data_IF_063811867848
#
_entry.id   IF_063811867848
#
_cell.length_a   1.000
_cell.length_b   1.000
_cell.length_c   1.000
_cell.angle_alpha   90.00
_cell.angle_beta   90.00
_cell.angle_gamma   90.00
#
_symmetry.space_group_name_H-M   'P 1'
#
loop_
_entity.id
_entity.type
_entity.pdbx_description
1 polymer ?
#
# COMPACT_ATOMS: atom_id res chain seq x y z
N UNK A 1 33.49 15.56 25.60
CA UNK A 1 32.88 13.78 25.42
C UNK A 1 31.72 13.74 26.39
N UNK A 2 30.33 13.52 26.06
CA UNK A 2 29.11 13.58 26.64
C UNK A 2 27.98 13.02 25.51
N UNK A 3 27.45 12.13 26.09
CA UNK A 3 25.97 11.73 24.83
C UNK A 3 26.04 11.53 23.28
N UNK A 4 26.99 10.94 22.77
CA UNK A 4 26.07 10.42 22.00
C UNK A 4 25.21 9.19 22.35
N UNK A 5 23.69 9.35 22.73
CA UNK A 5 22.93 8.97 22.76
C UNK A 5 21.85 7.72 21.39
N UNK A 6 22.24 6.64 21.49
CA UNK A 6 20.88 5.23 20.73
C UNK A 6 20.00 5.85 20.06
N UNK A 7 20.48 7.04 19.35
CA UNK A 7 19.35 6.94 18.06
C UNK A 7 20.36 7.10 16.97
N UNK A 8 19.73 5.98 15.78
CA UNK A 8 19.76 5.62 14.25
C UNK A 8 20.05 4.31 14.60
N UNK A 9 19.44 3.69 13.49
CA UNK A 9 19.66 1.82 13.07
C UNK A 9 18.63 1.34 13.84
N UNK A 10 17.29 1.36 13.99
CA UNK A 10 16.03 0.68 13.90
C UNK A 10 15.17 0.86 13.71
N UNK A 11 14.85 2.09 12.65
CA UNK A 11 13.65 2.58 11.74
C UNK A 11 14.05 2.20 10.22
N UNK A 12 13.71 1.33 9.28
CA UNK A 12 13.23 1.18 7.96
C UNK A 12 12.11 0.56 7.58
N UNK A 13 10.87 0.91 8.19
CA UNK A 13 9.38 0.31 7.48
C UNK A 13 8.57 1.76 8.21
N UNK A 14 9.69 2.64 9.30
CA UNK A 14 9.36 3.86 9.40
C UNK A 14 9.22 5.22 9.12
N UNK A 15 8.50 5.83 7.78
CA UNK A 15 8.72 6.99 7.85
C UNK A 15 7.49 7.24 6.80
N UNK A 16 6.95 5.87 6.52
CA UNK A 16 5.48 6.13 5.75
C UNK A 16 4.48 7.09 6.89
N UNK A 17 4.03 8.28 6.28
CA UNK A 17 3.00 9.13 6.85
C UNK A 17 3.18 9.33 8.52
N UNK A 18 3.60 10.67 8.64
CA UNK A 18 3.90 11.23 9.77
C UNK A 18 2.48 12.18 9.82
N UNK A 19 1.91 12.19 10.81
CA UNK A 19 1.03 12.72 11.85
C UNK A 19 -0.31 12.60 11.64
N UNK A 20 -0.94 11.43 12.16
CA UNK A 20 -2.48 11.43 12.70
C UNK A 20 -2.14 11.34 14.03
N UNK A 21 -2.56 12.31 14.23
CA UNK A 21 -3.01 11.77 16.01
C UNK A 21 -4.18 12.90 16.26
N UNK A 22 -5.43 12.40 16.01
CA UNK A 22 -6.46 12.08 16.65
C UNK A 22 -7.72 11.10 15.99
N UNK A 23 -7.24 9.99 16.72
CA UNK A 23 -8.36 8.92 16.35
C UNK A 23 -9.14 9.07 17.21
N UNK A 24 -10.75 9.54 17.58
CA UNK A 24 -11.75 9.15 17.91
C UNK A 24 -11.69 7.51 18.59
N UNK A 25 -11.32 7.39 19.50
CA UNK A 25 -11.43 5.64 19.87
C UNK A 25 -12.68 5.20 19.72
N UNK A 26 -12.82 3.75 19.17
CA UNK A 26 -13.82 3.15 19.66
C UNK A 26 -13.88 2.83 20.97
N UNK A 27 -15.45 3.10 21.41
CA UNK A 27 -15.68 3.07 22.84
C UNK A 27 -15.56 1.59 23.01
N UNK A 28 -15.02 1.44 24.03
CA UNK A 28 -14.78 -0.30 24.49
C UNK A 28 -16.58 -0.12 25.96
N UNK A 29 -17.36 -0.87 25.08
CA UNK A 29 -18.61 -1.40 25.74
C UNK A 29 -18.05 -3.22 26.74
N UNK A 30 -17.71 -2.03 27.97
CA UNK A 30 -17.53 -3.74 28.79
C UNK A 30 -18.98 -4.05 29.22
N UNK A 31 -18.74 -5.32 29.75
CA UNK A 31 -20.17 -5.80 30.36
C UNK A 31 -21.00 -5.14 31.19
N UNK A 32 -21.74 -4.32 31.15
CA UNK A 32 -22.96 -4.45 31.78
C UNK A 32 -23.86 -3.15 31.05
N UNK A 33 -25.01 -3.96 30.27
CA UNK A 33 -26.32 -3.00 30.43
C UNK A 33 -26.95 -1.82 29.92
N UNK A 34 -27.41 -1.86 28.53
CA UNK A 34 -28.13 -0.90 27.90
C UNK A 34 -27.45 0.30 27.86
N UNK A 35 -27.82 0.45 26.21
CA UNK A 35 -27.99 1.89 25.07
C UNK A 35 -27.95 1.39 24.10
N UNK A 36 -28.60 1.79 23.55
CA UNK A 36 -29.28 2.02 21.49
C UNK A 36 -28.26 2.80 21.06
N UNK A 37 -27.32 2.52 20.30
CA UNK A 37 -26.93 2.83 18.71
C UNK A 37 -26.36 1.49 18.34
N UNK A 38 -27.01 1.26 16.89
CA UNK A 38 -26.93 -0.10 15.71
C UNK A 38 -25.34 0.12 15.55
N UNK A 39 -24.40 -0.05 16.37
CA UNK A 39 -22.75 -0.63 16.91
C UNK A 39 -23.18 -2.15 16.50
N UNK A 40 -22.25 -2.24 15.25
CA UNK A 40 -21.98 -3.86 14.73
C UNK A 40 -20.68 -4.20 16.22
N UNK A 41 -21.47 -5.38 16.94
CA UNK A 41 -20.31 -5.62 18.02
C UNK A 41 -19.21 -6.24 17.23
N UNK A 42 -18.15 -5.86 18.01
CA UNK A 42 -16.78 -6.82 16.90
C UNK A 42 -17.15 -8.41 17.02
N UNK A 43 -16.72 -8.88 16.17
CA UNK A 43 -16.50 -10.59 16.04
C UNK A 43 -15.05 -11.18 16.28
N UNK A 44 -14.67 -11.28 17.99
CA UNK A 44 -13.99 -11.90 18.64
C UNK A 44 -13.50 -13.04 17.99
N UNK A 45 -12.31 -13.21 17.22
CA UNK A 45 -12.16 -14.40 16.91
C UNK A 45 -11.56 -15.11 17.81
N UNK A 46 -11.93 -16.49 18.41
CA UNK A 46 -11.36 -17.39 19.20
C UNK A 46 -10.70 -18.27 19.41
N UNK A 47 -10.21 -18.90 20.58
CA UNK A 47 -9.03 -19.34 20.45
C UNK A 47 -8.94 -20.96 19.38
N UNK A 48 -10.44 -21.58 19.99
CA UNK A 48 -11.44 -22.73 18.93
C UNK A 48 -11.36 -22.44 17.62
N UNK A 49 -11.58 -21.62 17.58
CA UNK A 49 -12.11 -21.29 15.58
C UNK A 49 -10.15 -21.48 15.14
N UNK A 50 -9.06 -21.14 15.93
CA UNK A 50 -8.09 -21.00 15.02
C UNK A 50 -7.28 -22.23 15.13
N UNK A 51 -7.66 -22.90 16.46
CA UNK A 51 -7.08 -24.15 16.51
C UNK A 51 -7.90 -25.25 15.77
N UNK A 52 -9.47 -24.87 15.36
CA UNK A 52 -10.04 -25.80 14.54
C UNK A 52 -9.62 -25.83 12.68
N UNK A 53 -8.79 -24.01 12.48
CA UNK A 53 -8.37 -24.01 11.32
C UNK A 53 -7.01 -24.43 10.93
N UNK A 54 -6.10 -24.15 11.91
CA UNK A 54 -4.87 -24.71 11.93
C UNK A 54 -4.87 -26.26 11.80
N UNK A 55 -5.93 -27.15 12.48
CA UNK A 55 -5.87 -28.62 12.41
C UNK A 55 -6.43 -29.16 10.84
N UNK A 56 -6.30 -28.26 9.95
CA UNK A 56 -6.78 -28.44 8.45
C UNK A 56 -5.80 -28.55 7.60
N UNK A 57 -5.47 -29.40 7.55
CA UNK A 57 -3.82 -29.82 7.15
C UNK A 57 -2.61 -30.51 7.50
N UNK A 58 -2.05 -30.30 7.05
CA UNK A 58 -0.54 -30.92 7.94
C UNK A 58 0.05 -30.02 8.83
N UNK A 59 0.59 -30.18 10.06
CA UNK A 59 0.87 -29.20 11.03
C UNK A 59 2.66 -28.88 10.29
N UNK A 60 2.73 -27.52 10.26
CA UNK A 60 4.58 -27.17 9.55
C UNK A 60 4.34 -26.75 8.59
N UNK A 61 2.99 -27.46 7.54
CA UNK A 61 3.12 -26.72 6.14
C UNK A 61 2.60 -25.70 5.68
N UNK A 62 2.98 -25.36 4.93
CA UNK A 62 1.92 -23.54 4.45
C UNK A 62 1.07 -23.91 4.13
N UNK A 63 0.06 -22.98 4.67
CA UNK A 63 -1.53 -23.61 4.29
C UNK A 63 -2.27 -21.95 4.07
N UNK A 64 -3.44 -21.69 4.18
CA UNK A 64 -4.31 -20.81 4.14
C UNK A 64 -5.48 -21.09 5.30
N UNK A 65 -5.54 -20.28 6.12
CA UNK A 65 -5.98 -20.39 7.60
C UNK A 65 -6.99 -19.35 7.33
N UNK A 66 -8.32 -20.13 6.75
CA UNK A 66 -9.87 -19.43 6.64
C UNK A 66 -10.97 -19.53 7.77
N UNK A 67 -11.03 -17.91 8.24
CA UNK A 67 -11.58 -17.67 9.56
C UNK A 67 -12.83 -16.85 8.85
N UNK A 68 -14.34 -17.65 8.68
CA UNK A 68 -15.65 -16.82 8.09
C UNK A 68 -16.26 -16.14 9.49
N UNK A 69 -16.18 -14.48 8.92
CA UNK A 69 -16.87 -13.93 10.21
C UNK A 69 -18.06 -13.59 9.76
N UNK A 70 -19.38 -13.97 10.90
CA UNK A 70 -20.74 -13.37 10.62
C UNK A 70 -21.26 -12.74 10.68
N UNK A 71 -22.23 -11.66 10.00
CA UNK A 71 -22.41 -10.56 10.30
C UNK A 71 -24.06 -10.44 9.64
N UNK A 72 -24.72 -9.33 9.90
CA UNK A 72 -26.36 -9.32 9.04
C UNK A 72 -25.99 -9.04 7.65
N UNK A 73 -27.18 -9.33 7.16
CA UNK A 73 -26.98 -9.32 5.62
C UNK A 73 -26.62 -7.71 5.06
N UNK A 74 -27.40 -6.81 6.03
CA UNK A 74 -27.27 -4.98 5.36
C UNK A 74 -26.66 -4.29 6.58
N UNK A 75 -25.19 -5.23 7.08
CA UNK A 75 -24.25 -4.52 7.30
C UNK A 75 -23.34 -4.15 6.76
N UNK A 76 -23.28 -2.37 7.15
CA UNK A 76 -22.32 -1.53 6.39
C UNK A 76 -21.28 -1.34 7.21
N UNK A 77 -20.90 -1.76 8.19
CA UNK A 77 -19.47 -2.00 8.88
C UNK A 77 -19.54 -3.59 9.45
N UNK A 78 -17.80 -4.25 9.42
CA UNK A 78 -17.58 -5.43 9.99
C UNK A 78 -16.70 -5.05 11.02
N UNK A 79 -16.32 -4.99 12.15
CA UNK A 79 -14.99 -5.26 13.14
C UNK A 79 -14.88 -6.61 13.38
N UNK A 80 -13.05 -6.88 12.79
CA UNK A 80 -12.51 -8.58 13.47
C UNK A 80 -11.69 -8.22 14.48
N UNK A 81 -11.73 -8.74 15.32
CA UNK A 81 -10.44 -8.80 16.51
C UNK A 81 -10.31 -10.21 16.87
N UNK A 82 -8.60 -9.80 16.86
CA UNK A 82 -7.92 -11.20 16.85
C UNK A 82 -6.56 -10.95 17.75
N UNK A 83 -6.74 -11.77 18.83
CA UNK A 83 -5.53 -11.65 19.92
C UNK A 83 -4.29 -12.09 19.58
N UNK A 84 -3.29 -11.73 20.28
CA UNK A 84 -1.96 -11.55 19.71
C UNK A 84 -1.24 -12.83 19.63
N UNK A 85 -1.32 -13.55 20.26
CA UNK A 85 -1.19 -15.29 21.00
C UNK A 85 -1.61 -15.94 19.79
N UNK A 86 -2.74 -15.77 19.36
CA UNK A 86 -3.74 -16.41 17.86
C UNK A 86 -3.46 -16.35 16.86
N UNK A 87 -2.49 -14.59 16.70
CA UNK A 87 -1.48 -14.34 15.60
C UNK A 87 -0.45 -15.42 15.41
N UNK A 88 0.11 -15.10 16.74
CA UNK A 88 1.51 -15.89 16.34
C UNK A 88 1.24 -17.51 16.24
N UNK A 89 0.28 -17.58 17.21
CA UNK A 89 0.03 -19.68 17.43
C UNK A 89 -0.06 -19.81 15.18
N UNK A 90 -0.60 -18.88 14.68
CA UNK A 90 -0.41 -19.67 12.92
C UNK A 90 0.87 -19.20 12.66
N UNK A 91 1.38 -18.09 12.85
CA UNK A 91 2.64 -17.46 11.81
C UNK A 91 4.18 -18.53 12.57
N UNK A 92 3.74 -18.78 13.99
CA UNK A 92 4.82 -20.19 14.57
C UNK A 92 4.79 -21.57 14.06
N UNK A 93 3.47 -21.96 13.67
CA UNK A 93 3.03 -23.07 12.83
C UNK A 93 3.83 -22.94 11.38
N UNK A 94 3.78 -21.84 10.68
CA UNK A 94 4.30 -21.67 9.48
C UNK A 94 4.50 -20.37 9.04
N UNK A 95 5.89 -19.69 9.05
CA UNK A 95 5.53 -17.87 8.65
C UNK A 95 4.93 -17.60 7.47
N UNK A 96 4.77 -18.58 6.79
CA UNK A 96 4.09 -18.05 5.46
C UNK A 96 2.46 -19.09 5.42
N UNK A 97 2.12 -19.03 6.23
CA UNK A 97 0.47 -19.25 6.05
C UNK A 97 0.13 -17.53 6.24
N UNK A 98 -1.13 -17.86 5.07
CA UNK A 98 -2.13 -17.07 5.13
C UNK A 98 -3.23 -16.97 5.79
N UNK A 99 -3.50 -15.75 6.27
CA UNK A 99 -4.51 -15.66 7.43
C UNK A 99 -5.49 -15.25 6.66
N UNK A 100 -6.80 -15.54 6.04
CA UNK A 100 -7.93 -14.46 5.86
C UNK A 100 -9.51 -14.82 6.45
N UNK A 101 -10.43 -14.12 6.43
CA UNK A 101 -11.29 -13.23 7.21
C UNK A 101 -11.85 -13.17 5.78
N UNK A 102 -13.07 -13.99 5.67
CA UNK A 102 -14.10 -13.92 4.87
C UNK A 102 -15.28 -13.22 5.74
N UNK A 103 -15.92 -11.58 5.10
CA UNK A 103 -16.69 -10.79 5.28
C UNK A 103 -17.58 -10.75 4.93
N UNK A 104 -18.83 -10.39 4.67
CA UNK A 104 -20.11 -9.99 3.83
C UNK A 104 -19.30 -8.79 3.01
N UNK A 105 -18.80 -8.05 3.35
CA UNK A 105 -18.24 -6.89 2.79
C UNK A 105 -16.95 -7.34 1.91
N UNK A 106 -16.07 -8.20 2.17
CA UNK A 106 -14.83 -8.63 1.30
C UNK A 106 -14.56 -9.75 2.07
N UNK A 107 -13.03 -10.20 1.52
CA UNK A 107 -12.01 -11.22 2.16
C UNK A 107 -10.54 -10.08 2.58
N UNK A 108 -10.36 -10.02 3.86
CA UNK A 108 -9.39 -9.56 3.87
C UNK A 108 -7.99 -10.79 4.13
N UNK A 109 -6.99 -10.79 3.05
CA UNK A 109 -6.41 -11.34 3.99
C UNK A 109 -4.62 -11.09 4.31
N UNK A 110 -3.78 -11.62 4.95
CA UNK A 110 -2.78 -11.18 5.41
C UNK A 110 -1.97 -12.43 5.75
N UNK A 111 -0.35 -11.83 5.68
CA UNK A 111 0.86 -13.02 6.12
C UNK A 111 0.87 -12.47 7.45
N UNK A 112 0.99 -13.36 8.25
CA UNK A 112 0.30 -12.70 9.87
C UNK A 112 2.46 -12.68 10.25
N UNK A 113 2.89 -11.54 10.85
CA UNK A 113 3.86 -11.87 11.45
C UNK A 113 4.44 -11.52 12.78
N UNK A 114 4.66 -12.60 13.21
CA UNK A 114 4.81 -12.92 14.59
C UNK A 114 5.82 -12.38 15.14
N UNK A 115 6.95 -11.56 14.58
CA UNK A 115 7.84 -10.97 14.53
C UNK A 115 7.87 -9.58 15.29
N UNK A 116 6.87 -9.05 14.70
CA UNK A 116 6.67 -7.53 14.38
C UNK A 116 5.51 -7.62 16.46
N UNK A 117 4.47 -8.67 16.63
CA UNK A 117 4.56 -8.71 17.95
C UNK A 117 4.88 -9.08 19.16
N UNK A 118 6.48 -9.99 18.78
CA UNK A 118 7.53 -10.15 20.07
C UNK A 118 7.93 -8.75 20.02
N UNK A 119 8.06 -7.78 19.14
CA UNK A 119 9.04 -6.96 19.43
C UNK A 119 8.39 -6.25 20.10
N UNK A 120 7.07 -5.44 19.77
CA UNK A 120 6.09 -4.88 20.51
C UNK A 120 5.44 -5.20 21.68
N UNK A 121 5.94 -6.26 21.80
CA UNK A 121 5.60 -6.89 23.22
C UNK A 121 6.81 -6.57 24.20
N UNK A 122 8.21 -7.15 23.76
CA UNK A 122 9.27 -6.95 24.19
C UNK A 122 9.55 -4.65 24.41
N UNK A 123 9.52 -4.32 23.52
CA UNK A 123 9.42 -2.96 23.72
C UNK A 123 8.51 -2.08 24.37
N UNK A 124 6.99 -2.52 24.60
CA UNK A 124 5.97 -1.91 25.99
C UNK A 124 6.12 -2.49 27.20
N UNK A 125 6.77 -3.60 26.92
CA UNK A 125 6.84 -4.62 28.54
C UNK A 125 5.46 -5.03 28.91
N UNK A 126 4.95 -5.48 27.56
CA UNK A 126 3.37 -6.07 27.53
C UNK A 126 3.28 -7.82 27.16
N UNK A 127 2.84 -8.45 27.83
CA UNK A 127 2.51 -10.09 27.15
C UNK A 127 1.82 -9.80 25.62
N UNK A 128 2.10 -11.07 24.64
CA UNK A 128 1.82 -11.29 23.68
C UNK A 128 -0.14 -11.21 23.35
N UNK A 129 -0.17 -11.55 24.77
CA UNK A 129 -1.81 -12.20 24.71
C UNK A 129 -2.40 -10.85 25.07
N UNK A 130 -1.93 -9.55 25.19
CA UNK A 130 -2.53 -8.29 25.60
C UNK A 130 -2.58 -7.30 24.52
N UNK A 131 -1.66 -7.60 23.34
CA UNK A 131 -1.85 -7.32 21.91
C UNK A 131 -3.03 -8.05 21.28
N UNK A 132 -3.54 -6.90 20.66
CA UNK A 132 -5.04 -7.43 19.47
C UNK A 132 -5.10 -6.57 18.42
N UNK A 133 -5.05 -7.26 17.24
CA UNK A 133 -5.47 -7.00 16.05
C UNK A 133 -6.65 -6.56 15.98
N UNK A 134 -6.96 -5.45 15.01
CA UNK A 134 -8.32 -5.45 14.67
C UNK A 134 -8.64 -4.62 13.25
N UNK A 135 -9.30 -5.22 12.71
CA UNK A 135 -9.85 -4.55 11.17
C UNK A 135 -11.35 -4.38 10.91
N UNK A 136 -11.54 -3.06 10.63
CA UNK A 136 -12.65 -2.28 10.26
C UNK A 136 -12.76 -2.36 8.71
N UNK A 137 -13.93 -2.89 8.01
CA UNK A 137 -14.37 -3.23 6.76
C UNK A 137 -15.69 -2.37 6.55
N UNK A 138 -15.34 -1.33 6.69
CA UNK A 138 -16.81 -0.26 6.44
C UNK A 138 -17.59 0.31 5.03
N UNK A 139 -18.56 0.54 5.15
CA UNK A 139 -19.50 1.25 3.47
C UNK A 139 -18.89 3.01 4.61
N UNK A 140 -18.30 3.47 3.81
CA UNK A 140 -18.24 5.11 4.20
C UNK A 140 -19.98 5.84 4.67
N UNK A 141 -20.31 6.78 4.79
CA UNK A 141 -21.42 7.46 4.66
C UNK A 141 -21.31 8.20 3.75
N UNK A 142 -22.62 8.87 3.18
CA UNK A 142 -23.38 9.21 1.93
C UNK A 142 -22.50 10.41 2.01
N UNK A 143 -21.55 11.24 2.90
CA UNK A 143 -21.22 12.43 2.33
C UNK A 143 -19.98 12.26 2.84
N UNK A 144 -19.34 11.42 3.29
CA UNK A 144 -17.80 11.10 3.54
C UNK A 144 -17.36 10.25 2.01
N UNK A 145 -18.64 9.49 1.18
CA UNK A 145 -18.60 9.17 0.25
C UNK A 145 -18.15 10.35 -1.07
N UNK A 146 -19.39 10.68 -0.98
CA UNK A 146 -19.49 12.25 -1.92
C UNK A 146 -18.25 12.84 -1.71
N UNK A 147 -17.54 12.94 -0.92
CA UNK A 147 -16.37 14.14 -0.53
C UNK A 147 -15.05 13.66 -1.24
N UNK A 148 -15.05 11.87 -1.23
CA UNK A 148 -13.54 11.21 -1.72
C UNK A 148 -13.79 11.41 -3.16
N UNK A 149 -15.20 10.74 -3.78
CA UNK A 149 -15.75 10.82 -5.17
C UNK A 149 -15.32 12.10 -5.65
N UNK A 150 -15.39 13.47 -5.24
CA UNK A 150 -15.12 14.76 -5.45
C UNK A 150 -13.73 14.99 -6.03
N UNK A 151 -13.15 15.20 -4.47
CA UNK A 151 -11.74 14.62 -4.24
C UNK A 151 -11.14 14.52 -5.48
N UNK A 152 -11.55 13.19 -5.78
CA UNK A 152 -10.72 12.21 -7.47
C UNK A 152 -11.10 12.64 -8.68
N UNK A 153 -12.36 13.24 -8.95
CA UNK A 153 -13.12 14.00 -9.49
C UNK A 153 -11.81 15.62 -9.88
N UNK A 154 -12.08 16.36 -9.38
CA UNK A 154 -11.18 17.43 -9.42
C UNK A 154 -9.70 16.85 -9.65
N UNK A 155 -9.16 15.86 -9.50
CA UNK A 155 -7.87 15.33 -9.98
C UNK A 155 -8.01 14.70 -11.03
N UNK A 156 -9.00 14.66 -11.64
CA UNK A 156 -9.27 14.06 -13.08
C UNK A 156 -9.33 12.80 -13.35
N UNK A 157 -10.24 12.06 -12.27
CA UNK A 157 -9.77 10.94 -12.13
C UNK A 157 -11.39 10.30 -12.24
N UNK A 158 -11.87 9.21 -12.59
CA UNK A 158 -13.16 9.18 -12.92
C UNK A 158 -13.51 7.37 -12.15
N UNK A 159 -13.87 7.69 -11.22
CA UNK A 159 -14.48 6.64 -10.15
C UNK A 159 -15.35 5.77 -10.94
N UNK A 160 -15.00 4.18 -10.12
CA UNK A 160 -15.68 3.36 -11.20
C UNK A 160 -15.87 2.10 -10.28
N UNK A 161 -15.54 2.70 -8.96
CA UNK A 161 -16.50 1.61 -7.69
C UNK A 161 -16.58 2.63 -6.46
N UNK A 162 -17.85 2.74 -5.91
CA UNK A 162 -17.90 3.19 -4.42
C UNK A 162 -16.57 2.99 -3.62
N UNK A 163 -15.95 3.43 -2.24
CA UNK A 163 -14.96 3.53 -1.90
C UNK A 163 -15.78 3.05 -0.67
N UNK A 164 -14.59 1.83 0.17
CA UNK A 164 -14.58 1.16 1.20
C UNK A 164 -13.78 1.74 2.00
N UNK A 165 -13.75 1.67 3.17
CA UNK A 165 -12.97 2.41 4.34
C UNK A 165 -12.42 0.81 4.79
N UNK A 166 -11.21 0.73 5.15
CA UNK A 166 -10.20 -0.30 5.88
C UNK A 166 -9.59 0.59 6.91
N UNK A 167 -9.64 0.24 8.25
CA UNK A 167 -8.90 0.99 9.18
C UNK A 167 -8.30 -0.63 9.96
N UNK A 168 -6.47 -0.97 9.83
CA UNK A 168 -6.35 -1.78 10.96
C UNK A 168 -5.10 -1.68 11.72
N UNK A 169 -4.66 -2.40 12.15
CA UNK A 169 -4.01 -1.96 13.76
C UNK A 169 -3.56 -3.07 14.43
N UNK A 170 -2.72 -2.60 15.55
CA UNK A 170 -2.38 -3.55 16.70
C UNK A 170 -2.62 -2.64 17.90
N UNK A 171 -3.17 -3.06 18.89
CA UNK A 171 -3.76 -1.96 19.80
C UNK A 171 -3.30 -3.05 21.14
N UNK A 172 -3.16 -2.30 22.03
CA UNK A 172 -3.25 -2.56 23.96
C UNK A 172 -3.51 -1.37 24.62
N UNK A 173 -4.13 -2.03 25.64
CA UNK A 173 -4.63 -0.92 26.49
C UNK A 173 -5.57 0.45 25.86
N UNK A 174 -6.33 0.16 24.69
CA UNK A 174 -6.84 1.26 24.07
C UNK A 174 -6.06 2.31 23.57
N UNK A 175 -4.71 1.87 23.73
CA UNK A 175 -3.60 2.56 22.52
C UNK A 175 -2.93 1.33 21.72
N UNK A 176 -3.19 2.79 20.13
CA UNK A 176 -2.70 1.83 19.03
C UNK A 176 -1.20 1.99 19.31
N UNK A 177 -0.65 0.72 19.00
CA UNK A 177 0.81 0.08 18.83
C UNK A 177 1.81 0.51 17.95
N UNK A 178 0.64 -0.67 16.66
CA UNK A 178 1.48 -0.59 15.15
C UNK A 178 0.44 -0.27 14.26
N UNK A 179 0.29 0.71 13.20
CA UNK A 179 -0.59 0.35 11.91
C UNK A 179 0.28 0.49 10.81
N UNK A 180 1.56 1.17 10.60
CA UNK A 180 2.36 1.02 9.80
C UNK A 180 3.41 0.14 9.38
N UNK A 181 3.24 -1.15 10.08
CA UNK A 181 3.84 -2.63 9.83
C UNK A 181 2.79 -3.47 8.75
N UNK A 182 1.54 -2.92 8.99
CA UNK A 182 0.32 -4.23 8.53
C UNK A 182 0.21 -3.75 6.73
N UNK A 183 0.88 -4.79 6.39
CA UNK A 183 0.24 -5.23 4.86
C UNK A 183 -0.63 -6.27 4.87
N UNK A 184 -1.81 -5.88 4.11
CA UNK A 184 -2.97 -6.75 3.82
C UNK A 184 -3.24 -6.61 2.11
N UNK A 185 -4.10 -7.48 2.02
CA UNK A 185 -4.78 -8.18 1.10
C UNK A 185 -5.98 -7.60 0.94
N UNK A 186 -6.70 -7.01 0.51
CA UNK A 186 -8.62 -6.94 0.31
C UNK A 186 -9.05 -7.27 -1.34
N UNK A 187 -9.79 -8.05 -0.89
CA UNK A 187 -10.22 -8.77 -1.72
C UNK A 187 -11.77 -8.35 -2.12
N UNK A 188 -12.62 -7.23 -3.03
CA UNK A 188 -13.59 -7.37 -3.07
C UNK A 188 -14.63 -7.87 -4.29
N UNK A 189 -15.90 -8.34 -4.69
CA UNK A 189 -16.19 -8.78 -5.64
C UNK A 189 -17.21 -7.48 -6.43
N UNK A 190 -17.00 -7.71 -7.76
CA UNK A 190 -17.72 -6.97 -8.29
C UNK A 190 -19.06 -7.13 -8.72
N UNK A 191 -20.04 -5.91 -8.98
CA UNK A 191 -21.22 -6.46 -10.00
C UNK A 191 -21.18 -6.96 -10.62
N UNK A 192 -21.87 -7.16 -11.64
CA UNK A 192 -21.64 -8.56 -12.95
C UNK A 192 -21.33 -7.83 -13.97
N UNK A 193 -21.05 -6.23 -14.11
CA UNK A 193 -20.48 -5.63 -15.00
C UNK A 193 -19.98 -4.46 -15.26
N UNK A 194 -18.60 -4.32 -14.11
CA UNK A 194 -17.74 -3.34 -14.59
C UNK A 194 -16.91 -3.82 -15.85
N UNK A 195 -16.83 -3.33 -16.82
CA UNK A 195 -15.73 -3.41 -18.53
C UNK A 195 -14.56 -2.29 -18.17
N UNK A 196 -13.84 -2.54 -16.85
CA UNK A 196 -12.61 -1.62 -16.73
C UNK A 196 -11.68 -2.18 -17.80
N UNK A 197 -11.15 -1.30 -18.23
CA UNK A 197 -10.26 -1.24 -19.41
C UNK A 197 -8.83 -0.70 -18.10
N UNK A 198 -8.38 -2.31 -18.02
CA UNK A 198 -7.00 -1.98 -17.19
C UNK A 198 -5.70 -1.52 -17.83
N UNK A 199 -5.47 -1.07 -18.84
CA UNK A 199 -4.97 -0.02 -19.05
C UNK A 199 -4.52 1.38 -18.56
N UNK A 200 -5.93 1.95 -17.94
CA UNK A 200 -6.37 3.34 -17.70
C UNK A 200 -6.88 3.11 -16.18
N UNK A 201 -6.74 1.80 -15.87
CA UNK A 201 -7.59 1.91 -14.38
C UNK A 201 -6.68 0.95 -13.31
N UNK A 202 -6.67 1.81 -12.03
CA UNK A 202 -5.94 1.36 -10.97
C UNK A 202 -7.09 1.31 -9.66
N UNK A 203 -6.07 0.66 -9.05
CA UNK A 203 -7.00 0.30 -7.07
C UNK A 203 -6.09 1.88 -7.14
N UNK A 204 -7.17 2.67 -6.11
CA UNK A 204 -6.19 3.55 -5.38
C UNK A 204 -6.71 3.47 -3.66
N UNK A 205 -5.87 3.89 -2.68
CA UNK A 205 -6.28 4.19 -1.49
C UNK A 205 -6.12 6.02 -1.28
N UNK A 206 -7.37 6.42 -0.74
CA UNK A 206 -7.08 7.93 -0.26
C UNK A 206 -7.48 7.83 1.21
N UNK A 207 -6.46 9.05 1.53
CA UNK A 207 -6.00 9.23 2.92
C UNK A 207 -6.98 10.80 3.20
N UNK A 208 -8.11 10.49 3.79
CA UNK A 208 -8.75 11.93 4.10
C UNK A 208 -8.11 13.32 4.82
N UNK A 209 -7.40 12.69 5.61
CA UNK A 209 -6.72 13.64 6.45
C UNK A 209 -5.65 14.50 5.24
N UNK A 210 -4.90 14.27 4.55
CA UNK A 210 -3.87 14.81 3.72
C UNK A 210 -4.23 14.81 2.33
N UNK A 211 -5.12 14.31 1.80
CA UNK A 211 -6.12 14.67 0.55
C UNK A 211 -5.49 13.74 -0.47
N UNK A 212 -4.57 12.89 -0.18
CA UNK A 212 -3.81 12.08 -0.88
C UNK A 212 -4.28 11.03 -1.88
N UNK A 213 -3.82 10.54 -2.46
CA UNK A 213 -4.08 9.21 -3.62
C UNK A 213 -2.86 8.50 -3.58
N UNK A 214 -3.10 7.07 -3.39
CA UNK A 214 -1.57 6.27 -3.45
C UNK A 214 -2.41 5.01 -4.55
N UNK A 215 -1.60 4.96 -5.67
CA UNK A 215 -2.17 4.00 -6.52
C UNK A 215 -1.56 2.64 -5.79
N UNK A 216 -2.74 1.74 -5.67
CA UNK A 216 -2.16 -0.01 -5.48
C UNK A 216 -2.11 -0.91 -6.60
N UNK A 217 -1.40 -2.07 -6.01
CA UNK A 217 -0.58 -3.13 -6.72
C UNK A 217 -2.24 -3.89 -6.95
N UNK A 218 -2.45 -4.37 -7.63
CA UNK A 218 -4.48 -5.22 -7.86
C UNK A 218 -4.02 -6.22 -8.81
N UNK A 219 -4.92 -7.38 -8.15
CA UNK A 219 -4.73 -8.05 -9.27
C UNK A 219 -6.17 -8.64 -9.75
N UNK A 220 -6.75 -8.78 -10.80
CA UNK A 220 -7.85 -9.26 -11.44
C UNK A 220 -8.16 -10.71 -11.32
N UNK A 221 -9.18 -11.68 -11.26
CA UNK A 221 -9.73 -12.66 -11.64
C UNK A 221 -11.37 -12.66 -11.66
N UNK A 222 -12.20 -14.18 -12.50
CA UNK A 222 -13.28 -14.28 -12.29
C UNK A 222 -13.83 -15.41 -12.08
N UNK A 223 -14.27 -15.82 -10.33
CA UNK A 223 -14.95 -16.84 -9.72
C UNK A 223 -16.26 -16.98 -9.67
N UNK A 224 -17.03 -18.10 -10.22
CA UNK A 224 -18.32 -18.51 -10.02
C UNK A 224 -18.56 -17.55 -11.48
N UNK A 225 -18.59 -16.97 -12.36
CA UNK A 225 -18.62 -15.98 -13.29
C UNK A 225 -18.81 -14.53 -12.53
N UNK A 226 -18.18 -13.90 -11.23
CA UNK A 226 -17.98 -12.82 -11.06
C UNK A 226 -16.16 -12.48 -10.60
N UNK A 227 -16.54 -11.32 -11.18
CA UNK A 227 -15.22 -10.27 -11.31
C UNK A 227 -14.79 -10.23 -9.56
N UNK A 228 -13.67 -10.55 -9.04
CA UNK A 228 -13.24 -10.10 -8.05
C UNK A 228 -11.45 -9.27 -8.27
N UNK A 229 -11.53 -8.31 -7.46
CA UNK A 229 -10.28 -7.71 -7.24
C UNK A 229 -9.55 -8.00 -5.78
N UNK A 230 -8.06 -7.63 -5.88
CA UNK A 230 -7.17 -8.19 -4.94
C UNK A 230 -6.48 -6.95 -4.82
N UNK A 231 -6.48 -6.12 -3.73
CA UNK A 231 -5.64 -4.43 -3.74
C UNK A 231 -4.88 -5.32 -2.46
N UNK A 232 -3.54 -4.90 -2.78
CA UNK A 232 -2.38 -5.23 -1.52
C UNK A 232 -2.96 -3.73 -1.27
N UNK A 233 -2.66 -3.55 0.28
CA UNK A 233 -3.10 -2.14 1.39
C UNK A 233 -2.17 -2.42 2.01
N UNK A 234 -1.74 -1.33 2.49
CA UNK A 234 -0.76 -0.65 2.99
C UNK A 234 -1.52 0.56 4.64
N UNK A 235 -1.62 -0.35 5.45
CA UNK A 235 -2.78 0.73 6.63
C UNK A 235 -3.90 0.86 6.53
N UNK A 236 -4.54 1.89 6.87
CA UNK A 236 -5.90 2.40 6.68
C UNK A 236 -6.27 3.95 6.03
N UNK A 237 -7.37 3.57 5.60
CA UNK A 237 -7.51 4.62 4.82
C UNK A 237 -9.03 4.11 3.58
N UNK A 238 -9.22 4.96 2.43
CA UNK A 238 -10.38 4.43 1.41
C UNK A 238 -9.93 3.96 0.28
N UNK A 239 -10.13 2.33 -0.15
CA UNK A 239 -10.24 1.99 -1.09
C UNK A 239 -11.23 2.12 -2.13
N UNK A 240 -10.75 2.02 -3.50
CA UNK A 240 -11.62 2.55 -4.68
C UNK A 240 -10.88 2.32 -5.77
N UNK A 241 -11.57 1.74 -6.95
CA UNK A 241 -11.02 1.87 -8.45
C UNK A 241 -11.54 2.97 -9.12
N UNK A 242 -10.34 3.80 -10.15
CA UNK A 242 -10.20 4.66 -10.26
C UNK A 242 -10.09 4.55 -11.84
N UNK A 243 -10.31 5.08 -13.03
CA UNK A 243 -10.24 5.29 -14.40
C UNK A 243 -9.27 6.68 -14.55
N UNK A 244 -8.29 6.67 -14.88
CA UNK A 244 -7.76 8.04 -15.32
C UNK A 244 -7.03 8.06 -16.56
N UNK A 245 -7.66 8.41 -17.58
CA UNK A 245 -6.80 8.16 -19.09
C UNK A 245 -5.91 9.20 -19.50
N UNK A 246 -4.92 8.88 -19.47
CA UNK A 246 -3.88 10.34 -19.95
C UNK A 246 -2.81 9.58 -20.78
N UNK A 247 -3.16 10.15 -22.01
CA UNK A 247 -1.90 9.88 -23.15
C UNK A 247 -1.13 11.17 -23.86
N UNK A 248 -0.21 10.55 -24.94
CA UNK A 248 0.57 11.63 -25.29
C UNK A 248 0.78 11.03 -26.80
N UNK A 249 1.04 12.46 -27.71
CA UNK A 249 1.11 12.52 -28.32
C UNK A 249 2.03 11.92 -29.38
N UNK A 250 3.03 11.72 -29.08
CA UNK A 250 4.57 11.01 -29.26
C UNK A 250 4.72 9.87 -28.65
N UNK A 251 3.49 9.09 -27.92
CA UNK A 251 3.58 7.63 -27.65
C UNK A 251 2.76 6.63 -28.86
N UNK A 252 3.41 6.30 -30.03
CA UNK A 252 2.71 5.56 -30.58
C UNK A 252 1.85 4.36 -30.03
N UNK A 253 0.61 3.90 -30.88
CA UNK A 253 -0.04 2.86 -30.65
C UNK A 253 0.58 1.63 -30.39
N UNK A 254 1.57 1.24 -31.26
CA UNK A 254 2.75 0.20 -31.59
C UNK A 254 4.20 -0.02 -30.59
N UNK A 255 4.06 1.18 -29.90
CA UNK A 255 5.17 1.52 -28.60
C UNK A 255 5.33 0.73 -28.07
N UNK A 256 6.25 -0.08 -27.87
CA UNK A 256 6.89 -1.53 -26.85
C UNK A 256 6.47 -0.83 -25.70
N UNK A 257 7.00 0.41 -25.04
CA UNK A 257 6.30 1.04 -24.07
C UNK A 257 5.29 1.54 -23.79
N UNK A 258 4.14 1.62 -24.53
CA UNK A 258 3.06 2.26 -24.78
C UNK A 258 2.01 1.83 -23.28
N UNK A 259 2.07 1.02 -22.64
CA UNK A 259 1.27 0.71 -22.24
C UNK A 259 1.66 0.86 -20.71
N UNK A 260 3.02 0.63 -20.62
CA UNK A 260 4.08 0.86 -19.63
C UNK A 260 3.92 2.58 -19.20
N UNK A 261 3.66 3.58 -19.78
CA UNK A 261 3.58 5.04 -19.63
C UNK A 261 2.09 5.35 -19.78
N UNK A 262 1.50 4.45 -20.50
CA UNK A 262 -0.70 4.94 -20.07
C UNK A 262 -0.37 4.43 -18.31
N UNK A 263 0.16 3.33 -18.07
CA UNK A 263 -0.40 2.79 -16.55
C UNK A 263 0.37 3.52 -15.65
N UNK A 264 1.23 4.02 -15.91
CA UNK A 264 2.05 4.88 -14.86
C UNK A 264 1.50 6.25 -14.62
N UNK A 265 1.04 7.02 -16.18
CA UNK A 265 0.45 7.97 -16.03
C UNK A 265 -0.80 8.22 -15.35
N UNK A 266 -1.39 7.00 -15.92
CA UNK A 266 -2.80 6.78 -14.84
C UNK A 266 -2.38 6.42 -13.55
N UNK A 267 -1.62 6.13 -13.04
CA UNK A 267 -0.97 5.77 -11.28
C UNK A 267 -0.36 7.47 -11.04
N UNK A 268 -0.31 8.02 -11.88
CA UNK A 268 0.25 10.18 -12.10
C UNK A 268 2.19 9.61 -11.28
N UNK A 269 2.38 8.39 -11.34
CA UNK A 269 4.01 8.38 -11.38
C UNK A 269 5.09 9.29 -12.36
N UNK A 270 3.99 8.96 -13.96
CA UNK A 270 4.86 9.96 -15.03
C UNK A 270 4.00 10.69 -15.14
N UNK A 271 4.36 12.28 -15.68
CA UNK A 271 3.92 13.27 -16.20
C UNK A 271 4.94 13.37 -17.62
N UNK A 272 4.01 14.10 -18.20
CA UNK A 272 4.89 14.39 -19.77
C UNK A 272 5.52 15.69 -19.50
N UNK A 273 6.09 16.19 -20.36
CA UNK A 273 7.29 17.09 -20.41
C UNK A 273 6.42 18.66 -21.05
N UNK A 274 5.19 18.56 -20.56
CA UNK A 274 3.85 19.69 -21.47
C UNK A 274 3.79 19.48 -22.64
N UNK A 275 2.26 20.15 -23.22
CA UNK A 275 2.07 20.20 -24.51
C UNK A 275 1.42 18.83 -24.89
N UNK A 276 1.26 17.64 -24.07
CA UNK A 276 1.05 16.58 -24.50
C UNK A 276 1.64 15.25 -24.94
N UNK A 277 3.11 15.86 -24.26
CA UNK A 277 4.33 15.25 -24.90
C UNK A 277 4.90 14.16 -23.66
N UNK A 278 5.64 13.38 -23.77
CA UNK A 278 6.23 12.37 -22.95
C UNK A 278 7.98 12.12 -23.40
N UNK A 279 8.18 12.56 -24.37
CA UNK A 279 9.68 12.92 -25.06
C UNK A 279 10.23 11.34 -24.61
N UNK A 280 10.09 10.16 -25.33
CA UNK A 280 10.35 8.45 -24.93
C UNK A 280 11.48 8.44 -24.99
N UNK A 281 12.46 9.20 -26.05
CA UNK A 281 13.76 9.33 -26.39
C UNK A 281 15.11 9.89 -25.59
N UNK A 282 14.02 10.77 -24.87
CA UNK A 282 15.17 11.76 -24.05
C UNK A 282 15.90 11.09 -22.75
N UNK A 283 16.75 11.26 -22.64
CA UNK A 283 17.37 10.58 -21.43
C UNK A 283 16.67 10.99 -20.48
N UNK A 284 16.50 10.17 -19.00
CA UNK A 284 15.94 10.90 -18.07
C UNK A 284 16.89 11.53 -17.45
N UNK A 285 16.42 12.47 -16.29
CA UNK A 285 17.02 13.61 -15.27
C UNK A 285 17.43 12.68 -13.97
N UNK A 286 18.28 13.14 -13.31
CA UNK A 286 18.13 13.26 -11.53
C UNK A 286 17.08 13.53 -11.36
N UNK A 287 16.89 14.37 -11.40
CA UNK A 287 15.55 15.40 -11.03
C UNK A 287 14.09 14.48 -11.06
N UNK A 288 14.17 14.25 -12.77
CA UNK A 288 12.74 13.37 -12.99
C UNK A 288 12.79 12.30 -12.50
N UNK A 289 14.27 11.58 -12.32
CA UNK A 289 13.72 9.82 -11.35
C UNK A 289 13.54 10.50 -9.97
N UNK A 290 13.88 11.22 -9.37
CA UNK A 290 13.51 11.67 -7.85
C UNK A 290 12.02 12.18 -7.98
N UNK A 291 11.12 12.86 -8.87
CA UNK A 291 9.94 12.75 -8.87
C UNK A 291 9.24 11.59 -9.48
N UNK A 292 10.02 10.84 -10.15
CA UNK A 292 8.91 9.33 -10.27
C UNK A 292 9.26 7.96 -9.19
N UNK A 293 10.29 8.40 -8.51
CA UNK A 293 10.60 7.68 -6.96
C UNK A 293 9.40 8.10 -6.27
N UNK A 294 9.55 9.40 -5.78
CA UNK A 294 8.13 9.80 -4.72
C UNK A 294 7.30 9.69 -5.12
N UNK A 295 6.74 9.72 -6.43
CA UNK A 295 5.54 9.66 -6.32
C UNK A 295 5.06 8.06 -6.74
N UNK A 296 5.80 7.27 -6.73
CA UNK A 296 5.08 5.82 -7.18
C UNK A 296 5.32 5.40 -5.29
N UNK A 297 6.20 5.41 -4.55
CA UNK A 297 6.03 5.51 -3.45
C UNK A 297 5.61 6.22 -2.73
N UNK A 298 4.60 7.14 -3.29
CA UNK A 298 3.70 8.23 -2.50
C UNK A 298 4.66 9.00 -0.86
N UNK A 299 5.45 9.24 -1.61
CA UNK A 299 6.69 9.81 -0.60
C UNK A 299 5.78 11.25 0.24
N UNK A 300 5.76 11.52 1.52
CA UNK A 300 5.47 12.78 1.99
C UNK A 300 6.53 13.98 1.79
N UNK A 301 6.15 14.56 1.32
CA UNK A 301 6.93 15.76 0.72
C UNK A 301 7.13 17.04 1.58
N UNK A 302 6.21 17.70 2.70
CA UNK A 302 5.60 18.60 2.94
C UNK A 302 7.17 18.84 4.02
N UNK A 303 7.35 20.48 4.01
CA UNK A 303 8.89 20.76 4.26
C UNK A 303 10.18 20.51 3.43
N UNK A 304 9.86 19.05 2.77
CA UNK A 304 11.13 18.66 1.99
C UNK A 304 12.02 19.47 1.15
N UNK A 305 11.47 20.92 0.35
CA UNK A 305 12.16 21.76 -0.22
C UNK A 305 13.32 22.41 0.76
N UNK A 306 12.96 22.62 2.19
CA UNK A 306 13.96 23.48 2.29
C UNK A 306 15.14 22.43 3.28
N UNK A 307 14.54 21.43 3.08
CA UNK A 307 15.64 20.05 3.63
C UNK A 307 16.72 19.85 2.33
N UNK A 308 16.21 19.92 1.38
CA UNK A 308 17.11 19.58 0.45
C UNK A 308 17.84 20.65 0.00
N UNK A 309 17.73 22.02 0.46
CA UNK A 309 18.79 23.13 0.20
C UNK A 309 19.58 23.28 1.04
N UNK A 310 19.12 22.53 2.21
CA UNK A 310 19.96 22.22 3.64
C UNK A 310 21.33 21.48 2.98
N UNK A 311 20.73 19.88 2.72
CA UNK A 311 21.66 19.12 2.34
C UNK A 311 22.18 18.89 0.68
N UNK A 312 21.88 19.52 0.50
CA UNK A 312 22.36 19.24 -1.19
C UNK A 312 23.13 20.53 -1.82
N UNK A 313 24.23 20.79 -2.35
CA UNK A 313 25.47 21.51 -2.57
C UNK A 313 24.46 22.67 -3.55
N UNK A 314 23.75 22.05 -4.76
CA UNK A 314 23.30 22.46 -6.34
C UNK A 314 21.65 22.42 -6.00
N UNK A 315 21.37 22.82 -5.32
CA UNK A 315 19.58 22.16 -4.75
C UNK A 315 18.93 24.02 -4.27
N UNK A 316 18.22 24.24 -4.70
CA UNK A 316 17.54 25.82 -3.79
C UNK A 316 16.44 25.00 -4.09
N UNK A 317 15.46 25.77 -2.52
CA UNK A 317 14.31 25.33 -2.23
C UNK A 317 13.38 26.02 -3.42
N UNK A 318 12.93 26.76 -4.16
CA UNK A 318 12.50 26.82 -5.17
C UNK A 318 12.51 26.02 -6.05
N UNK A 319 13.08 25.47 -6.66
CA UNK A 319 13.98 24.17 -7.59
C UNK A 319 12.46 23.26 -7.71
N UNK A 320 11.82 22.96 -9.13
CA UNK A 320 10.69 22.08 -8.91
C UNK A 320 10.98 20.92 -8.42
N UNK A 321 11.43 20.57 -8.14
CA UNK A 321 12.30 19.24 -7.76
C UNK A 321 12.51 19.42 -6.53
N UNK A 322 13.09 20.34 -5.77
CA UNK A 322 13.49 20.19 -4.48
C UNK A 322 12.77 19.58 -3.25
N UNK A 323 11.61 19.32 -3.31
CA UNK A 323 10.71 18.28 -2.37
C UNK A 323 10.98 17.05 -2.51
N UNK A 324 10.90 17.32 -4.08
CA UNK A 324 11.26 15.35 -4.32
C UNK A 324 12.31 15.03 -3.47
N UNK A 325 13.51 15.68 -3.90
CA UNK A 325 15.36 15.35 -3.77
C UNK A 325 15.15 15.36 -1.71
N UNK A 326 14.46 16.38 -1.34
CA UNK A 326 14.50 16.52 0.10
C UNK A 326 13.59 15.23 0.46
N UNK A 327 12.32 14.84 0.17
CA UNK A 327 12.15 13.61 0.43
C UNK A 327 13.17 12.55 0.37
N UNK A 328 13.39 11.97 -1.35
CA UNK A 328 14.53 10.85 -0.93
C UNK A 328 15.55 11.25 -0.25
N UNK A 329 16.06 12.18 0.19
CA UNK A 329 17.03 12.25 1.71
C UNK A 329 16.57 11.76 2.71
N UNK A 330 15.33 12.22 3.31
CA UNK A 330 14.85 12.04 4.40
C UNK A 330 14.55 10.60 4.28
N UNK A 331 14.05 9.91 3.52
CA UNK A 331 13.95 8.26 3.22
C UNK A 331 14.83 7.66 3.00
N UNK A 332 16.13 8.42 3.53
CA UNK A 332 17.98 7.90 3.65
C UNK A 332 17.97 7.11 1.70
N UNK A 333 17.49 7.42 0.95
CA UNK A 333 17.60 6.75 -0.62
C UNK A 333 18.44 7.76 -0.92
N UNK A 334 18.89 8.96 -0.82
CA UNK A 334 19.77 9.96 -1.08
C UNK A 334 20.94 10.48 0.14
N UNK A 335 22.32 10.71 -0.16
CA UNK A 335 23.18 11.25 0.99
C UNK A 335 23.35 12.65 0.35
N UNK A 336 23.29 12.90 1.56
CA UNK A 336 24.26 14.64 1.64
C UNK A 336 24.71 15.04 0.49
N UNK A 337 25.35 16.18 0.01
CA UNK A 337 26.10 16.59 -0.73
C UNK A 337 25.82 16.84 -1.94
N UNK A 338 26.29 16.77 -3.40
CA UNK A 338 25.80 17.22 -5.01
C UNK A 338 25.08 16.35 -5.19
N UNK A 339 23.76 17.06 -5.42
CA UNK A 339 22.72 16.22 -6.04
C UNK A 339 22.33 15.81 -7.59
N UNK A 340 22.93 16.99 -8.09
CA UNK A 340 23.46 16.85 -9.70
C UNK A 340 22.28 16.91 -10.99
N UNK A 341 21.00 17.53 -10.49
CA UNK A 341 19.66 17.56 -11.30
C UNK A 341 19.55 17.12 -12.37
N UNK A 342 20.70 17.76 -13.20
CA UNK A 342 20.75 17.61 -14.59
C UNK A 342 21.30 17.02 -15.20
N UNK A 343 22.01 15.65 -14.04
CA UNK A 343 22.52 14.44 -15.00
C UNK A 343 21.70 13.57 -14.95
N UNK A 344 21.95 12.46 -15.84
CA UNK A 344 21.08 11.29 -16.42
C UNK A 344 21.42 9.78 -15.09
N UNK A 345 20.70 9.32 -15.25
CA UNK A 345 21.15 8.26 -14.63
C UNK A 345 20.85 6.81 -15.51
N UNK A 346 21.67 6.31 -14.78
CA UNK A 346 21.38 4.96 -15.48
C UNK A 346 20.16 3.44 -14.93
N UNK A 347 20.48 2.66 -15.44
CA UNK A 347 19.30 1.50 -14.97
C UNK A 347 19.78 0.92 -13.48
N UNK A 348 20.93 0.75 -13.01
CA UNK A 348 21.34 0.09 -12.57
C UNK A 348 21.65 1.29 -10.65
N UNK A 349 21.62 2.69 -11.18
CA UNK A 349 20.91 3.53 -9.89
C UNK A 349 19.26 3.52 -9.85
N UNK A 350 18.45 2.86 -10.96
CA UNK A 350 17.06 2.85 -10.76
C UNK A 350 16.65 1.45 -10.11
N UNK A 351 17.27 0.65 -10.19
CA UNK A 351 16.92 -0.20 -9.84
C UNK A 351 17.72 -0.87 -7.99
N UNK A 352 18.91 -0.13 -7.85
CA UNK A 352 19.49 -0.19 -7.01
C UNK A 352 18.72 1.15 -5.68
N UNK A 353 17.95 1.78 -6.15
CA UNK A 353 17.17 2.67 -5.35
C UNK A 353 15.23 2.16 -5.11
N UNK A 354 15.31 1.21 -5.88
CA UNK A 354 14.45 0.06 -5.67
C UNK A 354 14.47 -0.67 -4.98
N UNK A 355 15.87 -1.11 -4.18
CA UNK A 355 16.61 -2.45 -3.71
C UNK A 355 16.92 -2.24 -2.40
N UNK A 356 17.02 -0.70 -2.53
CA UNK A 356 17.33 0.08 -0.90
C UNK A 356 16.22 0.73 0.13
N UNK A 357 14.97 0.58 -0.64
CA UNK A 357 13.26 0.52 0.02
C UNK A 357 13.37 -0.71 0.45
N UNK A 358 13.86 -1.81 1.15
CA UNK A 358 13.41 -3.07 1.58
C UNK A 358 12.17 -3.33 1.15
N UNK A 359 12.62 -3.93 -0.55
CA UNK A 359 11.31 -4.67 -1.22
C UNK A 359 11.89 -6.07 -1.43
N UNK A 360 12.41 -6.55 -0.34
CA UNK A 360 13.32 -8.00 -0.56
C UNK A 360 11.81 -8.98 -0.99
N UNK A 361 10.53 -9.05 -0.81
CA UNK A 361 9.46 -9.73 -0.62
C UNK A 361 9.03 -10.08 -2.28
N UNK A 362 8.94 -8.28 -2.40
CA UNK A 362 8.25 -8.10 -4.01
C UNK A 362 9.78 -8.43 -4.83
N UNK A 363 11.02 -8.40 -4.88
CA UNK A 363 12.12 -8.83 -5.45
C UNK A 363 11.38 -10.75 -6.16
N UNK A 364 11.14 -11.59 -5.44
CA UNK A 364 10.59 -12.39 -5.59
C UNK A 364 9.92 -12.34 -6.84
N UNK A 365 9.12 -11.59 -7.19
CA UNK A 365 8.50 -11.32 -8.44
C UNK A 365 8.58 -10.51 -9.58
N UNK A 366 10.13 -9.57 -9.14
CA UNK A 366 10.48 -9.60 -10.25
C UNK A 366 11.56 -9.87 -11.35
N UNK A 367 11.01 -9.85 -12.67
CA UNK A 367 11.46 -10.27 -13.56
C UNK A 367 13.03 -10.37 -13.99
N UNK A 368 13.58 -10.72 -14.98
CA UNK A 368 14.85 -10.32 -15.77
C UNK A 368 14.73 -8.85 -15.97
N UNK A 369 16.08 -7.93 -15.46
CA UNK A 369 15.69 -6.62 -15.76
C UNK A 369 15.84 -6.35 -17.31
N UNK A 370 15.09 -5.16 -17.22
CA UNK A 370 15.18 -4.34 -18.51
C UNK A 370 16.43 -4.23 -18.42
N UNK A 371 16.95 -4.44 -20.35
CA UNK A 371 17.68 -3.96 -21.09
C UNK A 371 17.67 -2.86 -21.68
N UNK A 372 18.49 -1.79 -21.63
CA UNK A 372 18.77 -0.12 -22.25
C UNK A 372 20.13 -0.87 -23.19
N UNK A 373 19.79 0.46 -23.72
CA UNK A 373 20.77 0.75 -25.24
C UNK A 373 22.16 1.17 -24.80
N UNK A 374 22.06 1.71 -23.68
CA UNK A 374 23.03 2.43 -23.62
C UNK A 374 23.41 2.78 -21.80
N UNK A 375 24.46 3.82 -21.60
CA UNK A 375 25.06 3.52 -20.07
C UNK A 375 23.55 4.36 -19.23
N UNK A 376 22.67 5.36 -20.04
CA UNK A 376 22.50 6.02 -19.21
C UNK A 376 20.42 5.51 -19.51
N UNK A 377 19.37 5.81 -19.63
CA UNK A 377 17.98 5.30 -19.08
C UNK A 377 17.54 6.63 -19.80
N UNK A 378 16.54 5.99 -21.21
CA UNK A 378 15.31 7.12 -22.04
C UNK A 378 14.41 7.23 -20.80
N UNK A 379 13.70 8.16 -20.89
CA UNK A 379 12.10 7.61 -20.19
C UNK A 379 11.20 6.79 -20.60
N UNK A 380 11.04 6.60 -22.28
CA UNK A 380 10.82 5.28 -22.30
C UNK A 380 11.24 4.03 -21.23
N UNK A 381 12.27 3.77 -21.15
CA UNK A 381 13.35 2.41 -21.05
C UNK A 381 13.22 2.84 -18.98
N UNK A 382 12.96 4.29 -18.36
CA UNK A 382 12.59 4.42 -17.21
C UNK A 382 11.33 3.69 -16.47
N UNK A 383 10.49 4.21 -18.06
CA UNK A 383 8.54 4.01 -17.96
C UNK A 383 8.48 2.03 -17.99
N UNK A 384 9.25 1.35 -18.28
CA UNK A 384 9.52 -0.03 -18.41
C UNK A 384 10.16 -0.46 -16.96
N UNK A 385 11.27 -0.09 -16.57
CA UNK A 385 11.76 -0.54 -15.34
C UNK A 385 10.61 -0.32 -13.96
N UNK A 386 10.17 1.08 -13.84
CA UNK A 386 9.00 1.46 -13.18
C UNK A 386 8.08 0.69 -13.24
N UNK A 387 7.42 -0.08 -14.64
CA UNK A 387 5.85 -0.71 -14.95
C UNK A 387 6.64 -1.77 -14.42
N UNK A 388 7.68 -2.53 -14.76
CA UNK A 388 8.05 -3.78 -13.47
C UNK A 388 8.18 -3.76 -12.52
N UNK A 389 8.79 -2.74 -12.18
CA UNK A 389 8.10 -2.26 -10.28
C UNK A 389 7.09 -2.56 -10.08
N UNK A 390 5.77 -1.60 -10.48
CA UNK A 390 4.67 -1.60 -10.08
C UNK A 390 3.56 -3.16 -10.53
N UNK A 391 4.59 -3.93 -11.63
CA UNK A 391 3.82 -5.25 -11.74
C UNK A 391 4.19 -6.23 -10.65
N UNK A 392 5.46 -6.02 -9.69
CA UNK A 392 5.79 -7.24 -9.11
C UNK A 392 4.91 -7.02 -7.66
N UNK A 393 3.80 -5.88 -7.19
CA UNK A 393 2.75 -5.53 -6.79
C UNK A 393 1.74 -6.21 -7.32
N UNK A 394 1.35 -6.01 -8.53
CA UNK A 394 0.02 -6.97 -9.02
C UNK A 394 -0.05 -8.43 -9.37
N UNK A 395 1.36 -8.56 -9.17
CA UNK A 395 1.80 -10.13 -8.89
C UNK A 395 1.91 -10.79 -7.52
N UNK A 396 1.99 -10.22 -6.41
CA UNK A 396 2.13 -10.31 -5.09
C UNK A 396 0.44 -10.28 -4.99
N UNK A 397 -0.08 -9.32 -5.44
CA UNK A 397 -1.95 -9.61 -4.93
C UNK A 397 -2.23 -10.89 -5.82
N UNK A 398 -2.05 -11.02 -6.98
CA UNK A 398 -2.43 -12.32 -7.87
C UNK A 398 -2.03 -13.58 -7.53
N UNK A 399 -0.83 -13.69 -6.64
CA UNK A 399 -0.43 -14.84 -5.76
C UNK A 399 -1.33 -15.19 -4.82
N UNK A 400 -1.59 -14.10 -3.93
CA UNK A 400 -2.15 -14.14 -2.81
C UNK A 400 -3.88 -14.38 -3.00
N UNK A 401 -4.38 -13.55 -4.31
CA UNK A 401 -5.36 -14.33 -4.41
C UNK A 401 -5.61 -15.75 -5.13
N UNK A 402 -4.40 -15.91 -5.87
CA UNK A 402 -4.79 -17.62 -5.95
C UNK A 402 -4.38 -18.74 -4.83
N UNK A 403 -4.06 -18.05 -4.14
CA UNK A 403 -4.09 -18.79 -2.39
C UNK A 403 -4.74 -18.84 -1.63
N UNK A 404 -5.78 -17.85 -1.44
CA UNK A 404 -7.03 -17.53 -0.96
C UNK A 404 -8.43 -18.22 -2.28
N UNK A 405 -7.88 -18.67 -3.19
CA UNK A 405 -8.92 -19.50 -4.12
C UNK A 405 -8.59 -20.69 -3.73
N UNK A 406 -7.61 -21.48 -3.51
CA UNK A 406 -6.98 -22.60 -3.45
C UNK A 406 -7.76 -23.32 -2.15
N UNK A 407 -7.69 -22.91 -1.18
CA UNK A 407 -8.15 -23.42 -0.09
C UNK A 407 -10.11 -23.21 0.12
#
# INVERSE_FOLDING_TARGET
MKRMGKRKLLHSLVVMMMVFAVVQAPVFAEDAANADAAESKPAVITAEQVEQALARGVPGEEKTIRLTVQADEDADQIVVRMNGEHILAISDDNPRNLLVFETPLGEFAKIPNGQVLRRLAEEQELAVGEIWFELSIAKPDANEAEHILQAAKEQGMVPLTDPIAIEMGLWANEELLDEESLVGYYTHWLPAEPVIDWEFSSGMMYYPESGQFEPLGMASSIRDGRRMLTAMIFGSGYYFIIKSEKTFSDVPDDAPYRQAVHRLAAQRVIEGTGNGTFRPDRLLTRAEAAAMYTRFFVMVEEGDADLAAEVFEDVEADDWFASYAGAMYRYEYLKEGRFNPNGHVTADEIYKAFLSGYVEYLFSFIGERIETGGPYVTRAEAALIFDQMARAYDLSAERTQQRSLQG
#
